data_IF_914004245930
#
_entry.id   IF_914004245930
#
_cell.length_a   1.000
_cell.length_b   1.000
_cell.length_c   1.000
_cell.angle_alpha   90.00
_cell.angle_beta   90.00
_cell.angle_gamma   90.00
#
_symmetry.space_group_name_H-M   'P 1'
#
loop_
_entity.id
_entity.type
_entity.pdbx_description
1 polymer ?
#
# COMPACT_ATOMS: atom_id res chain seq x y z
N UNK A 1 7.45 17.06 -15.84
CA UNK A 1 7.10 16.66 -14.22
C UNK A 1 5.92 15.44 -13.64
N UNK A 2 6.56 15.19 -12.49
CA UNK A 2 5.81 13.88 -11.83
C UNK A 2 4.62 14.74 -11.23
N UNK A 3 3.58 13.78 -11.50
CA UNK A 3 2.44 13.81 -10.70
C UNK A 3 2.09 13.01 -9.34
N UNK A 4 1.70 13.32 -8.29
CA UNK A 4 1.84 12.60 -7.28
C UNK A 4 0.34 11.78 -7.68
N UNK A 5 0.53 10.24 -7.02
CA UNK A 5 -0.65 9.46 -7.85
C UNK A 5 -2.18 9.50 -6.62
N UNK A 6 -3.05 9.76 -7.65
CA UNK A 6 -4.33 9.82 -6.65
C UNK A 6 -4.28 8.86 -6.00
N UNK A 7 -5.34 8.58 -4.91
CA UNK A 7 -6.18 7.76 -3.92
C UNK A 7 -6.06 6.26 -4.70
N UNK A 8 -7.10 6.47 -5.55
CA UNK A 8 -7.12 5.20 -6.66
C UNK A 8 -5.78 4.52 -7.42
N UNK A 9 -5.31 5.06 -7.80
CA UNK A 9 -3.65 5.05 -8.35
C UNK A 9 -2.93 4.37 -7.45
N UNK A 10 -2.60 4.98 -6.47
CA UNK A 10 -1.90 4.63 -5.24
C UNK A 10 -2.19 3.33 -4.74
N UNK A 11 -3.47 3.08 -4.55
CA UNK A 11 -3.85 1.95 -3.83
C UNK A 11 -3.75 0.95 -4.93
N UNK A 12 -4.14 1.06 -6.42
CA UNK A 12 -3.83 0.01 -7.10
C UNK A 12 -2.21 -0.15 -7.23
N UNK A 13 -1.24 0.39 -7.15
CA UNK A 13 0.17 0.44 -6.90
C UNK A 13 0.41 -0.19 -5.71
N UNK A 14 -0.37 -0.09 -4.58
CA UNK A 14 0.25 -0.92 -3.22
C UNK A 14 -0.06 -2.50 -3.94
N UNK A 15 -1.11 -2.76 -4.18
CA UNK A 15 -1.88 -4.20 -4.39
C UNK A 15 -0.77 -4.83 -5.29
N UNK A 16 0.26 -3.99 -6.58
CA UNK A 16 0.95 -4.59 -7.29
C UNK A 16 1.92 -4.81 -6.48
N UNK A 17 2.44 -4.35 -5.83
CA UNK A 17 3.81 -3.97 -5.00
C UNK A 17 3.73 -5.84 -3.75
N UNK A 18 2.65 -5.94 -3.17
CA UNK A 18 2.11 -6.91 -2.54
C UNK A 18 2.35 -8.03 -3.16
N UNK A 19 1.90 -8.00 -4.51
CA UNK A 19 1.40 -9.05 -5.30
C UNK A 19 3.41 -9.65 -5.78
N UNK A 20 4.00 -8.57 -6.38
CA UNK A 20 4.81 -9.03 -6.73
C UNK A 20 6.19 -9.20 -5.94
N UNK A 21 5.84 -8.75 -4.60
CA UNK A 21 7.50 -8.53 -3.15
C UNK A 21 7.32 -10.28 -2.64
N UNK A 22 8.04 -11.03 -2.69
CA UNK A 22 7.88 -12.68 -2.22
C UNK A 22 7.90 -12.07 -0.45
N UNK A 23 8.34 -11.17 0.21
CA UNK A 23 8.41 -10.65 1.34
C UNK A 23 7.25 -9.83 1.76
N UNK A 24 6.76 -9.81 3.00
CA UNK A 24 6.04 -8.34 3.34
C UNK A 24 6.86 -7.42 3.28
N UNK A 25 5.74 -6.16 3.15
CA UNK A 25 6.48 -4.76 2.84
C UNK A 25 5.81 -4.10 4.04
N UNK A 26 6.66 -3.32 4.76
CA UNK A 26 6.51 -2.65 5.51
C UNK A 26 5.52 -1.05 5.24
N UNK A 27 4.29 -0.83 5.95
CA UNK A 27 3.87 0.44 5.86
C UNK A 27 4.59 1.25 5.48
N UNK A 28 5.77 1.69 6.01
CA UNK A 28 6.67 2.75 6.02
C UNK A 28 7.59 3.18 4.53
N UNK A 29 7.54 2.01 3.69
CA UNK A 29 8.39 1.03 2.70
C UNK A 29 7.21 1.46 1.59
N UNK A 30 6.20 0.90 1.82
CA UNK A 30 4.50 1.40 1.14
C UNK A 30 4.51 2.53 0.47
N UNK A 31 4.39 3.74 1.81
CA UNK A 31 4.94 5.18 2.12
C UNK A 31 5.60 5.74 0.94
N UNK A 32 6.96 4.82 1.19
CA UNK A 32 8.16 5.42 0.18
C UNK A 32 7.96 5.73 -1.28
N UNK A 33 7.79 4.32 -1.43
CA UNK A 33 7.09 3.74 -3.26
C UNK A 33 6.35 4.59 -3.44
N UNK A 34 4.91 5.11 -2.95
CA UNK A 34 3.90 6.05 -3.23
C UNK A 34 3.89 7.21 -3.06
N UNK A 35 4.55 7.58 -2.61
CA UNK A 35 5.36 9.29 -2.03
C UNK A 35 3.96 9.28 -1.10
N UNK A 36 3.67 8.79 -0.24
CA UNK A 36 2.80 9.44 0.75
C UNK A 36 3.70 8.79 1.78
N UNK A 37 2.75 9.08 3.13
CA UNK A 37 3.11 9.10 4.79
C UNK A 37 2.58 7.31 4.94
N UNK A 38 3.46 6.48 6.26
CA UNK A 38 3.08 5.74 6.61
C UNK A 38 1.59 5.53 7.04
N UNK A 39 1.07 6.40 7.47
CA UNK A 39 -0.40 6.74 8.03
C UNK A 39 -1.40 6.66 6.77
N UNK A 40 -0.98 7.53 5.83
CA UNK A 40 -1.89 7.13 4.42
C UNK A 40 -1.94 5.76 4.19
N UNK A 41 -0.81 5.00 4.00
CA UNK A 41 -1.08 3.95 3.57
C UNK A 41 -1.88 3.05 4.27
N UNK A 42 -1.76 3.22 5.83
CA UNK A 42 -2.44 2.22 6.37
C UNK A 42 -4.06 2.43 5.93
N UNK A 43 -4.60 3.94 5.65
CA UNK A 43 -5.70 4.20 5.58
C UNK A 43 -6.37 3.70 4.10
N UNK A 44 -5.18 3.80 3.14
CA UNK A 44 -5.68 2.96 1.77
C UNK A 44 -5.86 1.18 1.79
N UNK A 45 -5.04 0.82 3.12
CA UNK A 45 -4.97 -0.92 3.46
C UNK A 45 -6.49 -1.35 3.61
N UNK A 46 -6.76 -0.06 4.94
CA UNK A 46 -8.33 -0.45 5.20
C UNK A 46 -9.14 -0.20 4.15
N UNK A 47 -9.14 0.43 3.21
CA UNK A 47 -10.14 0.53 1.89
C UNK A 47 -9.64 -0.46 1.39
N UNK A 48 -9.00 -0.77 1.03
CA UNK A 48 -8.87 -2.16 0.08
C UNK A 48 -9.52 -3.22 0.73
N UNK A 49 -9.25 -3.30 2.02
CA UNK A 49 -10.16 -4.57 2.38
C UNK A 49 -11.26 -4.40 2.31
N UNK A 50 -12.32 -3.17 2.32
CA UNK A 50 -13.42 -3.24 2.01
C UNK A 50 -13.79 -3.63 0.96
N UNK A 51 -12.72 -3.14 -0.11
CA UNK A 51 -13.03 -3.80 -1.42
C UNK A 51 -13.05 -5.06 -1.95
N UNK A 52 -12.65 -5.96 -0.65
CA UNK A 52 -12.45 -7.01 -0.70
C UNK A 52 -10.83 -8.16 -0.68
N UNK A 53 -10.06 -6.95 -0.98
CA UNK A 53 -8.72 -7.56 -0.91
C UNK A 53 -8.10 -7.72 0.14
N UNK A 54 -7.79 -9.17 0.06
CA UNK A 54 -7.19 -10.16 1.76
C UNK A 54 -5.79 -9.46 1.83
N UNK A 55 -5.65 -8.55 3.19
CA UNK A 55 -4.39 -8.10 3.40
C UNK A 55 -4.33 -8.07 4.80
N UNK A 56 -2.95 -9.14 5.18
CA UNK A 56 -2.94 -9.75 6.23
C UNK A 56 -1.91 -8.82 6.72
N UNK A 57 -2.09 -8.03 8.00
CA UNK A 57 -0.81 -7.55 8.74
C UNK A 57 0.12 -8.51 9.75
N UNK A 58 1.46 -8.31 9.55
CA UNK A 58 1.88 -9.09 10.29
C UNK A 58 2.93 -7.93 10.69
N UNK A 59 3.86 -8.56 11.89
CA UNK A 59 4.95 -7.77 12.64
C UNK A 59 5.97 -7.13 11.68
N UNK A 60 6.23 -7.48 10.54
CA UNK A 60 6.99 -7.71 9.68
C UNK A 60 6.21 -6.66 8.52
N UNK A 61 4.73 -6.45 8.10
CA UNK A 61 4.49 -5.70 7.42
C UNK A 61 2.92 -6.77 6.39
N UNK A 62 2.80 -6.14 5.16
CA UNK A 62 1.70 -6.54 4.80
C UNK A 62 2.14 -7.67 3.24
#
# INVERSE_FOLDING_TARGET
MEQALNGSQRRKKIVMLLKQSPNPLSGAALGKETGVSRQVVVQDIALLRTEGYEISATPRGY
#
